data_IF_707597796714
#
_entry.id   IF_707597796714
#
_cell.length_a   1.000
_cell.length_b   1.000
_cell.length_c   1.000
_cell.angle_alpha   90.00
_cell.angle_beta   90.00
_cell.angle_gamma   90.00
#
_symmetry.space_group_name_H-M   'P 1'
#
loop_
_entity.id
_entity.type
_entity.pdbx_description
1 polymer ?
#
# COMPACT_ATOMS: atom_id res chain seq x y z
N UNK A 1 -10.72 -4.46 -15.32
CA UNK A 1 -10.54 -3.55 -14.29
C UNK A 1 -11.24 -4.07 -12.73
N UNK A 2 -9.96 -3.67 -11.99
CA UNK A 2 -10.61 -4.45 -10.75
C UNK A 2 -10.93 -3.65 -9.62
N UNK A 3 -12.22 -3.84 -9.40
CA UNK A 3 -13.03 -2.76 -8.59
C UNK A 3 -12.24 -3.02 -7.50
N UNK A 4 -12.47 -2.05 -6.47
CA UNK A 4 -12.14 -1.93 -4.66
C UNK A 4 -12.94 -3.14 -4.18
N UNK A 5 -12.58 -4.19 -3.43
CA UNK A 5 -13.11 -5.16 -2.80
C UNK A 5 -13.44 -4.40 -0.92
N UNK A 6 -14.84 -4.39 -0.45
CA UNK A 6 -14.69 -3.95 0.36
C UNK A 6 -14.44 -5.10 1.40
N UNK A 7 -14.85 -6.24 1.43
CA UNK A 7 -14.71 -7.06 2.37
C UNK A 7 -13.14 -7.39 2.34
N UNK A 8 -11.91 -7.45 1.35
CA UNK A 8 -10.56 -7.54 1.69
C UNK A 8 -10.26 -6.34 2.36
N UNK A 9 -10.82 -5.27 2.05
CA UNK A 9 -10.18 -4.08 3.00
C UNK A 9 -10.85 -4.09 4.31
N UNK A 10 -11.69 -4.71 4.74
CA UNK A 10 -12.39 -4.83 5.96
C UNK A 10 -12.01 -5.42 6.94
N UNK A 11 -10.88 -7.10 6.23
CA UNK A 11 -10.27 -7.62 6.59
C UNK A 11 -9.00 -7.45 7.51
N UNK A 12 -8.51 -6.69 6.63
CA UNK A 12 -7.27 -6.16 6.53
C UNK A 12 -7.47 -4.89 7.90
N UNK A 13 -8.23 -3.95 7.94
CA UNK A 13 -8.70 -3.13 9.08
C UNK A 13 -8.50 -4.08 10.13
N UNK A 14 -9.79 -4.78 10.53
CA UNK A 14 -9.85 -6.37 11.41
C UNK A 14 -8.11 -6.32 11.94
N UNK A 15 -7.84 -7.43 10.89
CA UNK A 15 -6.49 -7.85 11.24
C UNK A 15 -5.20 -6.97 12.16
N UNK A 16 -5.50 -5.63 11.30
CA UNK A 16 -4.24 -4.33 12.11
C UNK A 16 -4.79 -3.75 13.14
N UNK A 17 -6.01 -3.89 13.56
CA UNK A 17 -6.85 -3.38 14.45
C UNK A 17 -6.46 -4.67 15.87
N UNK A 18 -6.41 -5.80 15.82
CA UNK A 18 -6.42 -7.00 16.64
C UNK A 18 -4.64 -6.93 16.75
N UNK A 19 -4.04 -6.73 15.79
CA UNK A 19 -2.34 -6.48 16.36
C UNK A 19 -1.84 -5.30 17.21
N UNK A 20 -2.44 -4.34 16.88
CA UNK A 20 -2.48 -3.63 17.75
C UNK A 20 -2.96 -3.51 19.01
N UNK A 21 -4.40 -4.37 19.40
CA UNK A 21 -4.69 -4.63 20.72
C UNK A 21 -5.72 -4.00 20.84
N UNK A 22 -6.32 -3.26 19.66
CA UNK A 22 -7.50 -2.34 19.71
C UNK A 22 -8.91 -3.22 20.04
N UNK A 23 -10.10 -2.51 20.58
CA UNK A 23 -11.28 -2.55 19.98
C UNK A 23 -11.55 -1.94 19.07
N UNK A 24 -13.03 -2.81 18.62
CA UNK A 24 -13.83 -2.10 17.55
C UNK A 24 -14.05 -0.69 18.00
N UNK A 25 -14.73 -0.70 19.08
CA UNK A 25 -15.00 0.85 20.02
C UNK A 25 -14.16 1.70 20.12
N UNK A 26 -12.84 1.23 20.37
CA UNK A 26 -11.51 2.01 20.34
C UNK A 26 -11.16 2.86 19.33
N UNK A 27 -10.85 1.51 18.23
CA UNK A 27 -11.21 2.14 16.92
C UNK A 27 -11.72 3.23 16.42
N UNK A 28 -13.08 2.67 16.52
CA UNK A 28 -14.48 3.92 16.33
C UNK A 28 -13.96 5.50 17.02
N UNK A 29 -13.93 5.30 18.31
CA UNK A 29 -13.40 6.69 19.04
C UNK A 29 -12.62 7.37 18.64
N UNK A 30 -11.00 6.72 17.89
CA UNK A 30 -9.84 6.91 17.58
C UNK A 30 -10.22 8.09 16.33
N UNK A 31 -11.21 7.14 15.36
CA UNK A 31 -11.07 8.00 14.14
C UNK A 31 -12.62 8.67 14.06
N UNK A 32 -13.45 8.57 15.18
CA UNK A 32 -14.50 10.14 15.54
C UNK A 32 -15.41 9.87 14.18
N UNK A 33 -15.75 8.24 14.53
CA UNK A 33 -16.96 7.56 14.29
C UNK A 33 -17.79 6.58 14.60
N UNK A 34 -18.65 6.33 14.22
CA UNK A 34 -20.00 5.41 14.94
C UNK A 34 -19.21 4.27 15.54
N UNK A 35 -19.22 3.06 16.58
CA UNK A 35 -19.02 1.84 16.72
C UNK A 35 -19.53 0.86 15.63
N UNK A 36 -20.97 0.76 15.13
CA UNK A 36 -22.07 0.25 13.96
C UNK A 36 -21.11 0.66 12.76
N UNK A 37 -20.82 1.89 12.49
CA UNK A 37 -20.21 1.87 11.52
C UNK A 37 -18.81 1.14 10.96
N UNK A 38 -18.03 1.24 12.51
CA UNK A 38 -16.49 0.57 12.26
C UNK A 38 -16.99 -0.86 11.84
N UNK A 39 -17.73 -1.84 12.71
CA UNK A 39 -18.34 -2.80 12.80
C UNK A 39 -18.77 -3.47 11.39
N UNK A 40 -19.57 -2.19 10.29
CA UNK A 40 -19.82 -2.46 9.51
C UNK A 40 -18.85 -2.37 8.12
N UNK A 41 -17.47 -1.89 8.40
CA UNK A 41 -16.64 -1.34 7.36
C UNK A 41 -15.54 -2.83 7.57
N UNK A 42 -15.60 -3.24 8.94
CA UNK A 42 -14.99 -4.36 9.31
C UNK A 42 -15.67 -6.12 8.43
N UNK A 43 -16.70 -5.75 8.53
CA UNK A 43 -17.67 -6.66 7.86
C UNK A 43 -18.03 -6.93 6.03
N UNK A 44 -17.27 -5.64 5.86
CA UNK A 44 -17.82 -5.32 4.20
C UNK A 44 -19.20 -5.03 4.19
N UNK A 45 -19.97 -4.48 4.74
CA UNK A 45 -21.08 -4.51 4.39
C UNK A 45 -21.19 -3.31 3.98
N UNK A 46 -20.16 -2.07 4.31
CA UNK A 46 -20.80 -0.43 3.93
C UNK A 46 -19.12 -0.51 3.21
N UNK A 47 -18.98 1.12 2.23
CA UNK A 47 -17.89 1.59 2.25
C UNK A 47 -17.51 2.83 2.86
N UNK A 48 -16.54 2.78 2.66
CA UNK A 48 -16.06 4.36 3.50
C UNK A 48 -15.71 5.64 2.58
N UNK A 49 -15.92 6.68 3.30
CA UNK A 49 -15.14 8.19 2.49
C UNK A 49 -13.74 8.15 2.46
N UNK A 50 -13.33 8.95 1.67
CA UNK A 50 -11.62 8.79 1.61
C UNK A 50 -11.38 9.60 2.61
N UNK A 51 -11.80 10.14 3.26
CA UNK A 51 -11.81 11.00 4.57
C UNK A 51 -11.58 9.72 5.87
N UNK A 52 -12.28 8.93 5.86
CA UNK A 52 -12.72 7.64 6.62
C UNK A 52 -11.45 6.73 6.44
N UNK A 53 -11.32 6.60 4.94
CA UNK A 53 -10.19 5.56 4.51
C UNK A 53 -8.53 6.25 5.26
N UNK A 54 -8.52 7.54 5.13
CA UNK A 54 -7.55 7.96 5.39
C UNK A 54 -7.23 8.18 7.34
N UNK A 55 -8.35 8.11 7.73
CA UNK A 55 -8.23 8.53 8.86
C UNK A 55 -7.92 6.74 10.08
N UNK A 56 -7.94 5.87 9.07
CA UNK A 56 -8.04 4.86 9.68
C UNK A 56 -6.77 4.25 9.18
N UNK A 57 -6.20 4.42 8.15
CA UNK A 57 -4.63 4.28 8.07
C UNK A 57 -3.74 4.97 8.40
N UNK A 58 -4.13 5.95 9.46
CA UNK A 58 -3.24 7.20 9.60
C UNK A 58 -3.83 5.81 11.36
N UNK A 59 -4.50 5.78 11.94
CA UNK A 59 -4.73 5.27 13.10
C UNK A 59 -3.93 4.11 13.67
N UNK A 60 -4.06 3.24 12.21
CA UNK A 60 -3.24 1.55 12.20
C UNK A 60 -2.23 1.55 11.47
N UNK A 61 -1.34 2.84 11.60
CA UNK A 61 -0.18 3.02 10.79
C UNK A 61 -0.04 2.03 10.06
N UNK A 62 -0.86 1.83 8.57
CA UNK A 62 -0.79 1.24 7.32
C UNK A 62 -1.18 2.58 6.22
N UNK A 63 -0.29 1.63 4.72
CA UNK A 63 -0.46 2.86 3.59
C UNK A 63 -1.97 2.70 2.98
N UNK A 64 -2.65 3.57 2.80
CA UNK A 64 -3.35 3.54 1.76
C UNK A 64 -3.25 2.35 0.64
N UNK A 65 -2.18 2.20 -0.23
CA UNK A 65 -1.71 1.09 -0.80
C UNK A 65 -2.59 0.01 -0.38
N UNK A 66 -1.64 -0.48 0.98
CA UNK A 66 -1.87 -1.51 1.73
C UNK A 66 -3.39 -2.21 1.89
N UNK A 67 -3.87 -0.76 2.33
CA UNK A 67 -5.44 -0.97 2.46
C UNK A 67 -6.67 -1.26 1.94
N UNK A 68 -5.93 -0.52 0.35
CA UNK A 68 -7.08 -0.75 -0.74
C UNK A 68 -6.69 -1.88 -1.69
N UNK A 69 -5.27 -2.42 -1.66
CA UNK A 69 -5.05 -3.47 -2.58
C UNK A 69 -4.02 -4.74 -1.64
N UNK A 70 -3.91 -4.49 -0.57
CA UNK A 70 -3.61 -5.02 0.28
C UNK A 70 -1.83 -5.54 0.24
N UNK A 71 -1.53 -6.52 0.83
CA UNK A 71 -0.30 -7.28 0.76
C UNK A 71 -0.48 -7.91 -0.29
N UNK A 72 -0.70 -7.09 -1.67
CA UNK A 72 0.07 -7.33 -2.92
C UNK A 72 1.02 -8.91 -3.07
N UNK A 73 0.31 -9.70 -2.79
CA UNK A 73 0.76 -11.37 -4.08
C UNK A 73 0.29 -10.79 -5.06
N UNK A 74 -0.59 -9.94 -5.54
CA UNK A 74 -0.81 -9.51 -6.80
C UNK A 74 0.25 -8.16 -7.40
N UNK A 75 1.17 -7.96 -6.22
CA UNK A 75 2.27 -6.86 -6.64
C UNK A 75 3.23 -7.73 -7.68
N UNK A 76 3.26 -9.07 -7.54
CA UNK A 76 3.87 -9.66 -9.29
C UNK A 76 3.37 -9.03 -10.13
N UNK A 77 3.34 -7.30 -10.57
CA UNK A 77 3.29 -6.94 -11.66
C UNK A 77 4.85 -6.41 -11.87
N UNK A 78 5.73 -6.83 -10.82
CA UNK A 78 7.33 -6.84 -10.77
C UNK A 78 7.56 -7.92 -10.76
N UNK A 79 6.92 -8.95 -10.38
CA UNK A 79 7.52 -11.13 -10.12
C UNK A 79 8.29 -11.76 -11.81
N UNK A 80 7.55 -10.56 -12.65
CA UNK A 80 8.20 -11.06 -14.43
C UNK A 80 9.29 -9.89 -14.24
N UNK A 81 9.94 -9.45 -13.77
CA UNK A 81 11.17 -8.60 -14.35
C UNK A 81 11.99 -9.82 -14.88
N UNK A 82 12.65 -9.41 -16.18
CA UNK A 82 13.36 -10.29 -16.79
C UNK A 82 14.58 -9.92 -15.95
N UNK A 83 15.56 -10.85 -16.51
CA UNK A 83 16.85 -11.56 -15.62
C UNK A 83 17.83 -10.14 -15.32
N UNK A 84 17.43 -9.52 -16.45
CA UNK A 84 18.03 -7.82 -16.42
C UNK A 84 17.74 -7.24 -15.06
N UNK A 85 16.28 -6.91 -15.19
CA UNK A 85 16.06 -5.92 -14.68
C UNK A 85 15.92 -6.22 -13.08
N UNK A 86 15.96 -7.69 -12.79
CA UNK A 86 16.69 -8.38 -11.53
C UNK A 86 18.24 -8.11 -10.92
N UNK A 87 18.79 -8.39 -12.54
CA UNK A 87 20.53 -7.69 -11.56
C UNK A 87 20.24 -6.11 -11.49
N UNK A 88 19.24 -5.40 -12.10
CA UNK A 88 19.77 -3.70 -11.65
C UNK A 88 19.11 -3.80 -10.39
N UNK A 89 18.20 -3.88 -9.85
CA UNK A 89 18.02 -3.76 -8.39
C UNK A 89 18.68 -4.64 -7.47
N UNK A 90 19.06 -5.80 -7.67
CA UNK A 90 20.51 -6.50 -7.04
C UNK A 90 21.38 -5.37 -6.48
N UNK A 91 21.90 -4.84 -7.97
CA UNK A 91 22.99 -3.52 -7.95
C UNK A 91 22.81 -2.87 -6.96
N UNK A 92 21.77 -1.97 -7.21
CA UNK A 92 21.28 -0.89 -6.83
C UNK A 92 20.74 -1.73 -5.09
N UNK A 93 20.63 -2.47 -4.98
CA UNK A 93 20.18 -2.88 -3.80
C UNK A 93 21.33 -2.41 -2.71
N UNK A 94 22.71 -2.94 -3.11
CA UNK A 94 23.67 -2.66 -2.05
C UNK A 94 24.18 -1.28 -2.49
N UNK A 95 23.54 -0.22 -2.81
CA UNK A 95 23.95 0.80 -3.11
C UNK A 95 23.27 2.08 -1.58
N UNK A 96 23.98 2.87 -1.50
CA UNK A 96 23.58 3.98 -0.83
C UNK A 96 22.71 4.63 -0.94
N UNK A 97 21.51 5.33 -0.79
CA UNK A 97 20.75 6.27 -1.43
C UNK A 97 21.21 7.61 -1.84
N UNK A 98 22.70 8.01 -1.62
CA UNK A 98 23.42 9.08 -2.98
C UNK A 98 23.68 8.54 -4.24
N UNK A 99 23.97 7.42 -3.85
CA UNK A 99 24.28 6.53 -5.06
C UNK A 99 23.32 5.90 -5.87
N UNK A 100 22.12 5.03 -5.73
CA UNK A 100 20.94 5.22 -6.31
C UNK A 100 20.34 6.30 -7.08
N UNK A 101 20.51 7.21 -6.10
CA UNK A 101 20.11 8.75 -6.91
C UNK A 101 21.20 9.18 -8.69
N UNK A 102 22.27 9.14 -7.78
CA UNK A 102 23.03 9.42 -9.29
C UNK A 102 22.53 8.06 -10.47
N UNK A 103 22.82 6.87 -9.94
CA UNK A 103 22.18 6.01 -10.98
C UNK A 103 21.33 5.76 -11.80
N UNK A 104 19.83 6.24 -10.95
CA UNK A 104 18.40 6.88 -11.56
C UNK A 104 18.76 8.19 -12.71
N UNK A 105 19.80 9.29 -11.84
CA UNK A 105 20.00 10.31 -13.54
C UNK A 105 20.48 10.02 -14.41
N UNK A 106 21.59 8.78 -14.29
CA UNK A 106 22.37 8.23 -15.21
C UNK A 106 21.25 7.77 -16.52
N UNK A 107 20.23 6.58 -15.55
CA UNK A 107 19.90 5.90 -16.39
C UNK A 107 18.18 6.65 -17.35
N UNK A 108 18.21 7.56 -16.86
CA UNK A 108 17.18 8.88 -17.58
C UNK A 108 18.19 9.34 -18.53
N UNK A 109 19.33 9.78 -18.61
CA UNK A 109 19.53 10.29 -19.22
C UNK A 109 20.37 9.28 -20.84
N UNK A 110 20.53 8.24 -20.33
CA UNK A 110 20.79 7.17 -21.26
C UNK A 110 19.41 6.59 -21.73
N UNK A 111 18.81 6.92 -21.34
CA UNK A 111 16.84 6.12 -22.07
C UNK A 111 16.38 7.43 -23.48
N UNK A 112 16.59 8.54 -22.50
CA UNK A 112 16.65 9.94 -23.40
C UNK A 112 17.19 9.97 -24.98
N UNK A 113 18.26 9.54 -24.38
CA UNK A 113 19.55 9.92 -25.26
C UNK A 113 18.96 8.50 -26.64
N UNK A 114 18.24 7.18 -26.33
CA UNK A 114 17.77 6.23 -26.85
C UNK A 114 16.86 6.38 -27.34
N UNK A 115 15.85 6.76 -27.10
CA UNK A 115 14.89 7.58 -27.60
C UNK A 115 14.99 8.69 -29.13
N UNK A 116 16.34 9.39 -28.56
CA UNK A 116 16.36 10.34 -30.03
C UNK A 116 17.22 9.88 -31.14
N UNK A 117 16.77 8.31 -31.65
CA UNK A 117 17.22 7.64 -32.18
C UNK A 117 16.49 6.94 -33.45
#
# INVERSE_FOLDING_TARGET
MAGYNRIAAGERIRNRRMIMGLTQEELAEKIGRAYKYCQDIERGTCGMSIDTMLSIASCLNISLDYLIYGNNEDTSEFTDLDVEQQAVIEILGNCSIKKKRYALDLLKLFMKACDER
#
